data_IF_216813810682
#
_entry.id   IF_216813810682
#
_cell.length_a   1.000
_cell.length_b   1.000
_cell.length_c   1.000
_cell.angle_alpha   90.00
_cell.angle_beta   90.00
_cell.angle_gamma   90.00
#
_symmetry.space_group_name_H-M   'P 1'
#
loop_
_entity.id
_entity.type
_entity.pdbx_description
1 polymer ?
#
# COMPACT_ATOMS: atom_id res chain seq x y z
N UNK A 1 25.24 -1.58 4.06
CA UNK A 1 24.91 -2.04 5.60
C UNK A 1 23.48 -3.04 5.14
N UNK A 2 24.00 -4.10 5.52
CA UNK A 2 22.64 -5.25 5.74
C UNK A 2 21.52 -4.49 6.91
N UNK A 3 20.72 -5.08 6.21
CA UNK A 3 19.05 -4.89 7.50
C UNK A 3 18.74 -6.10 8.30
N UNK A 4 18.32 -5.59 9.35
CA UNK A 4 18.02 -7.33 10.15
C UNK A 4 17.12 -7.70 9.78
N UNK A 5 16.82 -9.09 9.35
CA UNK A 5 16.30 -10.04 9.11
C UNK A 5 16.02 -10.69 9.80
N UNK A 6 14.28 -11.19 9.89
CA UNK A 6 13.44 -12.33 11.03
C UNK A 6 14.41 -12.99 11.49
N UNK A 7 15.72 -13.53 10.82
CA UNK A 7 16.71 -14.80 11.00
C UNK A 7 17.56 -13.95 11.95
N UNK A 8 17.49 -12.99 12.48
CA UNK A 8 18.86 -12.34 13.48
C UNK A 8 17.54 -12.24 14.42
N UNK A 9 16.54 -12.13 14.87
CA UNK A 9 15.62 -11.84 16.03
C UNK A 9 16.25 -13.44 16.48
N UNK A 10 15.90 -13.75 17.95
CA UNK A 10 16.23 -14.22 18.94
C UNK A 10 14.49 -14.89 18.99
N UNK A 11 14.59 -16.52 19.43
CA UNK A 11 13.23 -16.86 18.96
C UNK A 11 11.97 -16.69 20.17
N UNK A 12 12.54 -15.17 21.23
CA UNK A 12 11.49 -14.32 22.41
C UNK A 12 11.39 -13.55 21.49
N UNK A 13 11.90 -12.60 20.37
CA UNK A 13 11.67 -11.61 19.57
C UNK A 13 10.57 -11.86 18.18
N UNK A 14 10.98 -13.35 17.92
CA UNK A 14 10.09 -14.08 16.77
C UNK A 14 8.71 -14.10 17.50
N UNK A 15 8.65 -14.97 18.36
CA UNK A 15 7.35 -14.69 19.22
C UNK A 15 6.83 -13.71 19.31
N UNK A 16 7.38 -12.32 19.98
CA UNK A 16 7.12 -10.84 19.86
C UNK A 16 6.57 -10.92 18.46
N UNK A 17 7.35 -10.31 17.27
CA UNK A 17 7.15 -9.91 16.54
C UNK A 17 5.92 -11.24 15.77
N UNK A 18 5.24 -12.03 15.84
CA UNK A 18 4.71 -12.76 15.50
C UNK A 18 3.21 -12.20 16.23
N UNK A 19 3.03 -12.23 17.51
CA UNK A 19 1.88 -12.04 17.80
C UNK A 19 1.72 -10.63 17.67
N UNK A 20 2.58 -9.63 17.58
CA UNK A 20 2.70 -8.40 17.02
C UNK A 20 1.92 -7.84 15.24
N UNK A 21 2.42 -9.35 14.73
CA UNK A 21 2.00 -9.28 13.26
C UNK A 21 0.30 -9.63 13.33
N UNK A 22 0.10 -10.76 14.23
CA UNK A 22 -1.19 -11.15 14.30
C UNK A 22 -1.90 -10.12 15.03
N UNK A 23 -2.20 -9.01 15.34
CA UNK A 23 -2.47 -8.28 16.35
C UNK A 23 -2.40 -6.61 15.83
N UNK A 24 -1.84 -6.20 14.51
CA UNK A 24 -1.31 -4.93 14.76
C UNK A 24 -1.19 -4.55 13.32
N UNK A 25 -1.72 -5.45 12.08
CA UNK A 25 -1.63 -4.86 10.61
C UNK A 25 -2.83 -5.03 9.90
N UNK A 26 -4.08 -5.28 10.56
CA UNK A 26 -5.12 -6.04 10.58
C UNK A 26 -6.12 -4.74 9.18
N UNK A 27 -6.47 -3.85 9.43
CA UNK A 27 -6.98 -2.63 8.40
C UNK A 27 -6.41 -1.37 8.60
N UNK A 28 -6.65 -1.22 7.03
CA UNK A 28 -5.89 0.25 6.47
C UNK A 28 -7.07 1.09 5.70
N UNK A 29 -7.07 2.43 5.67
CA UNK A 29 -7.90 3.59 4.94
C UNK A 29 -6.89 3.66 3.84
N UNK A 30 -7.74 3.59 2.63
CA UNK A 30 -7.64 3.53 1.18
C UNK A 30 -8.49 3.99 0.47
N UNK A 31 -8.26 5.46 0.14
CA UNK A 31 -9.21 6.40 -0.94
C UNK A 31 -10.59 6.56 -0.08
N UNK A 32 -10.42 6.44 1.32
CA UNK A 32 -11.63 6.59 2.56
C UNK A 32 -12.60 5.55 3.10
N UNK A 33 -11.82 4.67 1.93
CA UNK A 33 -12.72 2.97 2.64
C UNK A 33 -12.16 2.28 3.67
N UNK A 34 -12.40 1.75 4.56
CA UNK A 34 -11.76 0.56 5.24
C UNK A 34 -11.49 -1.04 5.00
N UNK A 35 -10.80 -1.43 4.49
CA UNK A 35 -10.37 -2.93 4.51
C UNK A 35 -9.15 -3.41 5.56
N UNK A 36 -9.28 -5.21 5.16
CA UNK A 36 -8.31 -5.44 5.77
C UNK A 36 -6.94 -5.39 4.43
N UNK A 37 -5.87 -5.48 5.21
CA UNK A 37 -4.55 -5.16 4.54
C UNK A 37 -4.60 -6.25 3.45
N UNK A 38 -4.79 -7.10 4.15
CA UNK A 38 -4.49 -8.48 2.63
C UNK A 38 -5.85 -9.38 3.03
N UNK A 39 -5.79 -10.38 1.60
CA UNK A 39 -6.66 -11.39 2.10
C UNK A 39 -6.31 -12.29 3.65
N UNK A 40 -5.21 -12.52 3.47
CA UNK A 40 -4.96 -13.01 4.86
C UNK A 40 -5.17 -12.99 5.75
N UNK A 41 -5.53 -11.56 6.39
CA UNK A 41 -5.88 -10.34 7.42
C UNK A 41 -7.65 -10.28 7.90
N UNK A 42 -8.28 -11.04 6.55
CA UNK A 42 -9.12 -10.91 6.55
C UNK A 42 -9.63 -12.75 7.05
N UNK A 43 -8.83 -13.45 6.53
CA UNK A 43 -9.39 -14.75 6.69
C UNK A 43 -8.91 -15.55 8.54
N UNK A 44 -7.62 -14.67 8.81
CA UNK A 44 -7.51 -14.25 10.20
C UNK A 44 -8.79 -14.11 11.55
N UNK A 45 -9.45 -12.81 10.52
CA UNK A 45 -10.08 -12.38 11.62
C UNK A 45 -11.25 -13.21 11.69
N UNK A 46 -12.07 -13.90 10.23
CA UNK A 46 -13.00 -14.77 10.41
C UNK A 46 -12.79 -16.15 11.36
N UNK A 47 -11.22 -16.77 11.17
CA UNK A 47 -11.53 -18.12 11.82
C UNK A 47 -11.44 -17.54 13.48
N UNK A 48 -10.41 -16.34 13.64
CA UNK A 48 -10.45 -15.91 15.49
C UNK A 48 -11.62 -15.87 15.76
N UNK A 49 -12.75 -15.34 15.79
CA UNK A 49 -13.89 -14.75 15.47
C UNK A 49 -14.85 -16.04 14.94
N UNK A 50 -14.41 -17.19 14.62
CA UNK A 50 -15.83 -18.59 13.51
C UNK A 50 -16.91 -18.95 14.73
N UNK A 51 -16.60 -18.96 15.59
CA UNK A 51 -18.17 -19.42 16.10
C UNK A 51 -19.12 -18.11 16.27
N UNK A 52 -18.60 -16.74 16.26
CA UNK A 52 -19.62 -15.89 16.78
C UNK A 52 -20.13 -15.50 14.78
N UNK A 53 -18.98 -15.35 14.19
CA UNK A 53 -19.53 -15.21 12.63
C UNK A 53 -20.54 -15.93 12.13
N UNK A 54 -20.08 -17.31 12.17
CA UNK A 54 -20.48 -18.54 11.46
C UNK A 54 -20.89 -19.72 12.67
N UNK A 55 -21.86 -19.23 13.04
CA UNK A 55 -22.14 -19.98 14.87
C UNK A 55 -22.77 -21.66 14.26
N UNK A 56 -23.17 -21.23 13.31
CA UNK A 56 -24.06 -23.00 12.48
C UNK A 56 -22.83 -23.80 11.79
N UNK A 57 -21.47 -23.37 12.13
CA UNK A 57 -20.39 -23.98 11.49
C UNK A 57 -19.38 -24.38 12.22
N UNK A 58 -18.92 -25.64 11.33
CA UNK A 58 -17.46 -26.05 12.24
C UNK A 58 -16.28 -26.43 11.34
N UNK A 59 -15.64 -25.03 11.84
CA UNK A 59 -14.18 -25.56 10.96
C UNK A 59 -13.42 -26.53 11.03
N UNK A 60 -13.42 -26.90 9.75
CA UNK A 60 -12.64 -28.46 10.09
C UNK A 60 -11.35 -28.31 9.50
N UNK A 61 -10.68 -27.40 8.45
CA UNK A 61 -9.57 -27.06 7.42
C UNK A 61 -9.71 -25.68 7.15
N UNK A 62 -8.36 -24.86 7.65
CA UNK A 62 -8.45 -23.66 6.60
C UNK A 62 -7.31 -23.83 5.88
N UNK A 63 -7.19 -23.34 4.91
CA UNK A 63 -6.22 -23.20 4.06
C UNK A 63 -6.04 -24.89 3.10
N UNK A 64 -6.59 -25.60 2.87
CA UNK A 64 -7.03 -27.07 2.79
C UNK A 64 -6.41 -26.92 0.97
N UNK A 65 -5.37 -28.32 1.11
CA UNK A 65 -5.38 -28.84 -0.66
C UNK A 65 -5.71 -29.87 -0.99
N UNK A 66 -6.80 -29.40 -2.54
CA UNK A 66 -7.59 -30.23 -2.67
C UNK A 66 -7.11 -30.28 -4.26
N UNK A 67 -6.51 -31.35 -4.49
CA UNK A 67 -6.12 -31.52 -6.35
C UNK A 67 -5.32 -30.49 -6.17
N UNK A 68 -4.50 -30.08 -5.77
CA UNK A 68 -3.67 -28.72 -6.44
C UNK A 68 -4.55 -27.33 -5.86
N UNK A 69 -5.71 -27.58 -5.81
CA UNK A 69 -6.28 -25.88 -5.09
C UNK A 69 -6.43 -25.84 -4.10
N UNK A 70 -6.40 -24.74 -3.63
CA UNK A 70 -6.06 -24.36 -1.96
C UNK A 70 -7.54 -23.49 -1.81
N UNK A 71 -8.47 -24.13 -0.99
CA UNK A 71 -10.01 -23.07 -0.69
C UNK A 71 -9.67 -22.53 0.71
N UNK A 72 -10.01 -21.43 1.10
CA UNK A 72 -9.49 -20.63 2.50
C UNK A 72 -9.58 -21.76 3.21
N UNK A 73 -11.40 -22.12 3.80
CA UNK A 73 -12.09 -22.65 4.52
C UNK A 73 -13.06 -23.55 4.03
N UNK A 74 -12.43 -24.82 4.41
CA UNK A 74 -13.37 -25.83 4.58
C UNK A 74 -14.33 -26.15 5.96
N UNK A 75 -15.59 -26.29 5.66
CA UNK A 75 -16.63 -26.28 7.21
C UNK A 75 -17.66 -27.45 6.68
N UNK A 76 -18.44 -27.51 8.03
CA UNK A 76 -19.31 -28.38 8.14
C UNK A 76 -20.78 -27.99 8.65
N UNK A 77 -21.91 -28.21 8.33
CA UNK A 77 -22.79 -27.70 8.66
C UNK A 77 -22.81 -28.87 10.44
N UNK A 78 -22.83 -28.00 11.62
CA UNK A 78 -22.85 -28.46 13.09
C UNK A 78 -23.93 -29.93 13.17
N UNK A 79 -24.79 -29.59 12.84
CA UNK A 79 -26.12 -30.58 13.41
C UNK A 79 -26.33 -31.69 12.07
N UNK A 80 -25.52 -31.54 11.17
CA UNK A 80 -25.70 -32.82 9.83
C UNK A 80 -24.53 -32.82 9.21
N UNK A 81 -23.63 -32.37 9.52
CA UNK A 81 -22.60 -32.76 8.56
C UNK A 81 -21.96 -32.20 7.33
N UNK A 82 -23.01 -31.61 6.62
CA UNK A 82 -23.07 -31.15 5.30
C UNK A 82 -21.78 -30.79 4.92
N UNK A 83 -20.96 -30.66 3.99
CA UNK A 83 -19.56 -30.11 3.62
C UNK A 83 -19.85 -28.49 3.25
N UNK A 84 -19.22 -27.67 3.48
CA UNK A 84 -18.91 -26.25 3.42
C UNK A 84 -17.75 -25.27 2.84
N UNK A 85 -17.57 -25.02 1.56
CA UNK A 85 -16.55 -24.75 1.14
C UNK A 85 -17.20 -23.19 1.45
N UNK A 86 -15.79 -22.07 1.93
CA UNK A 86 -16.19 -20.64 1.56
C UNK A 86 -14.53 -20.45 1.04
N UNK A 87 -15.22 -19.62 0.53
CA UNK A 87 -14.16 -18.58 -0.45
C UNK A 87 -13.99 -16.83 -0.22
N UNK A 88 -12.87 -16.69 0.32
CA UNK A 88 -12.93 -15.11 1.04
C UNK A 88 -12.26 -14.37 0.08
N UNK A 89 -12.74 -13.23 -0.33
CA UNK A 89 -12.29 -12.46 -1.19
C UNK A 89 -11.91 -10.73 -0.09
N UNK A 90 -10.99 -10.07 -0.13
CA UNK A 90 -11.03 -8.57 0.69
C UNK A 90 -11.16 -7.97 -0.79
N UNK A 91 -11.56 -8.06 -1.81
CA UNK A 91 -11.56 -6.98 -2.88
C UNK A 91 -12.90 -7.83 -3.88
N UNK A 92 -13.21 -7.27 -5.10
CA UNK A 92 -13.69 -7.49 -6.08
C UNK A 92 -13.28 -8.97 -6.89
N UNK A 93 -13.78 -9.74 -7.14
CA UNK A 93 -13.67 -11.03 -7.72
C UNK A 93 -14.37 -11.54 -9.08
N UNK A 94 -13.93 -11.35 -10.36
CA UNK A 94 -15.45 -12.18 -11.61
C UNK A 94 -15.22 -13.04 -11.31
N UNK A 95 -14.05 -14.35 -10.96
CA UNK A 95 -13.96 -15.56 -10.96
C UNK A 95 -14.50 -16.55 -9.78
N UNK A 96 -15.07 -15.94 -9.17
CA UNK A 96 -15.25 -16.20 -7.57
C UNK A 96 -15.96 -17.64 -7.92
N UNK A 97 -17.05 -17.79 -8.68
CA UNK A 97 -18.15 -19.26 -9.01
C UNK A 97 -17.47 -20.16 -9.59
N UNK A 98 -16.35 -19.61 -10.64
CA UNK A 98 -15.51 -20.67 -11.25
C UNK A 98 -15.00 -21.28 -10.27
N UNK A 99 -14.38 -20.76 -9.35
CA UNK A 99 -13.36 -20.81 -8.27
C UNK A 99 -14.03 -21.96 -7.12
N UNK A 100 -15.31 -21.63 -7.11
CA UNK A 100 -15.62 -22.60 -5.88
C UNK A 100 -16.38 -23.90 -6.28
N UNK A 101 -17.00 -23.71 -7.71
CA UNK A 101 -17.29 -24.63 -8.77
C UNK A 101 -16.03 -25.90 -9.04
N UNK A 102 -14.66 -25.43 -9.16
CA UNK A 102 -13.59 -26.26 -9.31
C UNK A 102 -13.52 -26.92 -7.51
N UNK A 103 -13.47 -26.27 -6.42
CA UNK A 103 -13.38 -26.69 -5.55
C UNK A 103 -14.18 -27.93 -5.03
N UNK A 104 -15.70 -27.62 -5.14
CA UNK A 104 -16.67 -28.68 -5.29
C UNK A 104 -16.30 -30.18 -5.87
N UNK A 105 -15.82 -29.54 -7.02
CA UNK A 105 -15.60 -30.81 -7.86
C UNK A 105 -14.40 -31.76 -7.20
N UNK A 106 -13.58 -31.23 -7.12
CA UNK A 106 -12.18 -31.82 -5.91
C UNK A 106 -12.61 -32.54 -4.71
N UNK A 107 -13.55 -31.93 -4.21
CA UNK A 107 -13.49 -32.06 -3.05
C UNK A 107 -14.69 -32.99 -2.73
N UNK A 108 -15.51 -33.61 -3.80
CA UNK A 108 -16.51 -34.48 -3.99
C UNK A 108 -15.41 -35.96 -4.59
N UNK A 109 -14.46 -35.36 -5.31
CA UNK A 109 -13.66 -37.12 -6.02
C UNK A 109 -12.38 -37.20 -4.52
N UNK A 110 -12.27 -36.27 -3.85
CA UNK A 110 -11.01 -36.78 -3.06
C UNK A 110 -11.56 -37.02 -1.36
N UNK A 111 -12.92 -36.27 -1.13
CA UNK A 111 -13.76 -36.97 -0.06
C UNK A 111 -12.34 -37.09 1.35
N UNK A 112 -12.21 -35.93 1.31
CA UNK A 112 -11.18 -36.11 3.15
C UNK A 112 -11.84 -35.60 4.21
N UNK A 113 -11.44 -36.30 5.32
CA UNK A 113 -12.23 -35.69 6.61
C UNK A 113 -13.63 -36.74 6.93
N UNK A 114 -13.43 -38.03 6.18
CA UNK A 114 -15.26 -38.46 6.12
C UNK A 114 -15.82 -38.73 7.12
N UNK A 115 -15.12 -38.74 8.06
CA UNK A 115 -15.64 -38.57 10.09
C UNK A 115 -16.27 -37.12 10.57
N UNK A 116 -16.09 -36.10 9.52
CA UNK A 116 -16.52 -35.27 9.71
C UNK A 116 -17.33 -34.30 9.00
N UNK A 117 -17.52 -35.13 7.96
CA UNK A 117 -17.99 -34.80 6.13
C UNK A 117 -18.75 -35.71 5.91
N UNK A 118 -20.25 -35.25 5.82
CA UNK A 118 -21.24 -36.13 4.93
C UNK A 118 -21.68 -36.01 3.82
N UNK A 119 -20.55 -36.44 2.51
CA UNK A 119 -20.48 -36.59 1.73
C UNK A 119 -21.37 -37.13 0.32
N UNK A 120 -23.00 -37.35 1.16
CA UNK A 120 -24.04 -37.60 0.82
C UNK A 120 -24.84 -36.89 0.58
N UNK A 121 -24.33 -35.42 1.08
CA UNK A 121 -24.87 -34.38 1.30
C UNK A 121 -24.47 -33.63 0.31
N UNK A 122 -25.53 -32.43 -0.17
CA UNK A 122 -24.82 -31.29 -1.60
C UNK A 122 -23.45 -30.51 -0.73
N UNK A 123 -22.74 -30.21 -1.55
CA UNK A 123 -21.89 -29.00 -0.54
C UNK A 123 -22.41 -27.72 -1.22
N UNK A 124 -22.52 -26.60 0.36
CA UNK A 124 -22.84 -25.60 0.22
C UNK A 124 -21.63 -25.16 -0.26
N UNK A 125 -21.73 -23.77 -0.74
CA UNK A 125 -20.59 -22.87 -1.34
C UNK A 125 -20.82 -21.30 -1.16
N UNK A 126 -19.69 -20.80 -0.15
CA UNK A 126 -20.04 -19.24 0.25
C UNK A 126 -19.29 -18.55 -0.04
N UNK A 127 -19.49 -17.26 -1.02
CA UNK A 127 -18.19 -16.41 -0.91
C UNK A 127 -18.71 -15.41 0.02
N UNK A 128 -17.49 -14.80 0.40
CA UNK A 128 -17.56 -13.47 1.23
C UNK A 128 -16.09 -12.48 0.82
N UNK A 129 -17.10 -11.49 0.06
CA UNK A 129 -16.64 -10.28 -0.37
C UNK A 129 -16.80 -8.91 0.06
N UNK A 130 -15.83 -8.27 -0.53
CA UNK A 130 -16.80 -6.43 -0.19
C UNK A 130 -17.77 -6.28 -1.14
N UNK A 131 -18.15 -6.42 -1.83
CA UNK A 131 -19.33 -6.47 -3.30
C UNK A 131 -18.91 -7.91 -4.38
N UNK A 132 -19.48 -7.94 -5.16
CA UNK A 132 -19.86 -8.66 -6.25
C UNK A 132 -20.25 -8.50 -7.22
N UNK A 133 -19.31 -8.89 -8.54
CA UNK A 133 -19.21 -8.56 -9.99
C UNK A 133 -20.40 -9.03 -10.58
N UNK A 134 -21.26 -8.14 -11.67
CA UNK A 134 -22.59 -8.78 -11.91
C UNK A 134 -22.25 -9.83 -12.59
N UNK A 135 -21.04 -10.62 -13.19
CA UNK A 135 -20.30 -11.68 -13.55
C UNK A 135 -20.63 -13.30 -12.59
N UNK A 136 -20.55 -12.83 -11.37
CA UNK A 136 -20.87 -13.77 -10.30
C UNK A 136 -22.19 -14.62 -10.41
N UNK A 137 -22.80 -13.27 -10.30
CA UNK A 137 -24.52 -13.60 -10.42
C UNK A 137 -25.07 -14.59 -11.53
N UNK A 138 -24.44 -14.24 -12.65
CA UNK A 138 -24.30 -14.43 -14.10
C UNK A 138 -24.21 -16.24 -13.92
N UNK A 139 -22.80 -15.79 -13.54
CA UNK A 139 -22.07 -17.46 -13.91
C UNK A 139 -22.75 -18.67 -12.51
N UNK A 140 -23.53 -17.51 -11.18
CA UNK A 140 -24.23 -18.49 -10.39
C UNK A 140 -25.43 -19.13 -10.89
N UNK A 141 -26.16 -17.92 -11.52
CA UNK A 141 -27.67 -18.29 -12.48
C UNK A 141 -27.59 -19.94 -13.44
N UNK A 142 -26.58 -19.58 -14.30
CA UNK A 142 -25.40 -20.19 -15.26
C UNK A 142 -25.09 -21.61 -14.89
N UNK A 143 -25.31 -21.84 -13.47
CA UNK A 143 -24.80 -22.98 -13.08
C UNK A 143 -25.75 -23.84 -12.41
N UNK A 144 -25.29 -25.32 -12.54
CA UNK A 144 -26.35 -26.46 -11.93
C UNK A 144 -26.49 -26.18 -10.83
N UNK A 145 -25.64 -25.36 -10.11
CA UNK A 145 -25.54 -25.81 -8.50
C UNK A 145 -26.16 -24.47 -7.71
N UNK A 146 -26.55 -22.94 -8.48
CA UNK A 146 -27.28 -21.90 -8.07
C UNK A 146 -27.85 -22.00 -6.77
N UNK A 147 -28.72 -23.53 -6.10
CA UNK A 147 -29.12 -23.39 -5.13
C UNK A 147 -28.31 -23.28 -3.90
N UNK A 148 -27.38 -23.64 -4.23
CA UNK A 148 -25.56 -24.03 -3.47
C UNK A 148 -24.96 -22.96 -3.11
N UNK A 149 -25.06 -22.02 -3.59
CA UNK A 149 -24.50 -21.21 -3.58
C UNK A 149 -24.90 -20.01 -3.01
N UNK A 150 -24.34 -19.23 -2.11
CA UNK A 150 -24.55 -18.25 -0.76
C UNK A 150 -23.03 -17.21 -1.22
N UNK A 151 -23.76 -15.72 -1.65
CA UNK A 151 -22.75 -14.58 -2.18
C UNK A 151 -23.30 -13.59 -0.36
N UNK A 152 -22.26 -13.45 0.55
CA UNK A 152 -22.36 -12.47 1.39
C UNK A 152 -21.09 -11.41 1.51
N UNK A 153 -21.97 -10.71 1.56
CA UNK A 153 -21.49 -9.26 1.37
C UNK A 153 -20.63 -8.45 2.73
N UNK A 154 -19.96 -8.13 2.65
CA UNK A 154 -19.26 -7.20 3.97
C UNK A 154 -18.88 -5.95 3.60
N UNK A 155 -19.12 -5.19 5.19
CA UNK A 155 -18.81 -3.77 4.95
C UNK A 155 -17.83 -3.44 6.31
N UNK A 156 -16.88 -2.57 6.18
CA UNK A 156 -16.55 -2.24 7.70
C UNK A 156 -16.37 -0.92 7.62
N UNK A 157 -16.82 -0.09 8.53
CA UNK A 157 -17.27 0.94 9.07
C UNK A 157 -16.78 1.16 10.55
N UNK A 158 -16.56 2.59 10.83
CA UNK A 158 -15.84 2.83 11.97
C UNK A 158 -17.17 4.05 12.82
N UNK A 159 -17.69 3.30 14.02
CA UNK A 159 -18.67 3.94 15.17
C UNK A 159 -18.60 5.42 15.20
N UNK A 160 -19.12 6.19 14.74
CA UNK A 160 -18.50 7.60 15.37
C UNK A 160 -18.65 8.15 16.93
N UNK A 161 -17.69 8.27 17.03
CA UNK A 161 -17.20 8.30 18.78
C UNK A 161 -16.80 7.43 19.04
N UNK A 162 -16.78 6.14 18.91
CA UNK A 162 -16.03 4.84 19.17
C UNK A 162 -14.88 4.40 17.93
N UNK A 163 -13.53 4.55 18.97
CA UNK A 163 -12.38 4.11 17.94
C UNK A 163 -12.17 2.50 17.43
N UNK A 164 -13.39 1.91 17.27
CA UNK A 164 -13.83 0.60 17.22
C UNK A 164 -14.38 0.56 15.55
N UNK A 165 -13.94 -0.75 14.92
CA UNK A 165 -13.87 -0.85 13.45
C UNK A 165 -14.77 -1.50 14.11
N UNK A 166 -16.34 -1.59 13.22
CA UNK A 166 -17.03 -2.55 12.91
C UNK A 166 -17.07 -3.60 11.64
N UNK A 167 -16.89 -5.03 11.59
CA UNK A 167 -17.15 -5.72 10.30
C UNK A 167 -19.03 -6.15 10.58
N UNK A 168 -19.52 -5.61 9.20
CA UNK A 168 -20.75 -5.92 9.09
C UNK A 168 -20.68 -6.97 8.01
N UNK A 169 -21.68 -8.14 8.04
CA UNK A 169 -21.78 -9.32 7.03
C UNK A 169 -23.32 -9.96 7.61
N UNK A 170 -23.69 -9.88 6.30
CA UNK A 170 -25.23 -9.91 6.28
C UNK A 170 -26.23 -9.60 7.01
N UNK A 171 -25.88 -8.29 7.42
CA UNK A 171 -26.70 -7.51 8.60
C UNK A 171 -26.11 -7.76 10.06
N UNK A 172 -25.22 -8.27 10.46
CA UNK A 172 -24.99 -8.63 11.49
C UNK A 172 -23.27 -7.86 11.84
N UNK A 173 -22.79 -6.61 13.02
CA UNK A 173 -22.04 -6.16 13.35
C UNK A 173 -21.17 -7.11 14.11
N UNK A 174 -20.06 -7.15 13.87
CA UNK A 174 -18.64 -7.63 14.93
C UNK A 174 -17.75 -6.74 14.90
N UNK A 175 -17.22 -6.83 16.38
CA UNK A 175 -16.34 -5.59 16.34
C UNK A 175 -14.74 -6.21 15.68
N UNK A 176 -14.11 -5.17 15.59
CA UNK A 176 -12.86 -5.57 14.88
C UNK A 176 -11.84 -4.65 15.89
N UNK A 177 -11.29 -5.83 16.69
CA UNK A 177 -10.15 -4.82 17.80
C UNK A 177 -8.71 -4.68 17.59
N UNK A 178 -8.85 -4.67 16.37
CA UNK A 178 -7.59 -3.63 15.52
C UNK A 178 -7.48 -2.49 15.30
N UNK A 179 -6.08 -2.17 15.60
CA UNK A 179 -6.28 -0.55 15.07
C UNK A 179 -6.33 -0.51 13.61
N UNK A 180 -6.60 0.75 13.12
CA UNK A 180 -7.11 1.17 11.59
C UNK A 180 -5.55 1.95 11.32
N UNK A 181 -4.80 1.72 10.79
CA UNK A 181 -3.72 2.14 9.87
C UNK A 181 -4.44 3.39 8.81
N UNK A 182 -3.53 4.43 8.24
CA UNK A 182 -3.80 5.36 7.98
C UNK A 182 -4.90 6.66 7.99
N UNK A 183 -5.37 5.91 9.18
CA UNK A 183 -6.62 7.07 10.00
C UNK A 183 -6.40 8.15 10.21
N UNK A 184 -7.09 9.49 9.55
CA UNK A 184 -6.26 10.89 10.09
C UNK A 184 -6.97 10.98 11.37
N UNK A 185 -5.49 11.72 12.14
CA UNK A 185 -6.01 12.44 13.23
C UNK A 185 -6.00 10.84 14.62
N UNK A 186 -5.56 9.52 14.25
CA UNK A 186 -5.73 8.81 15.30
C UNK A 186 -3.99 8.58 15.63
N UNK A 187 -3.89 9.30 16.71
CA UNK A 187 -2.66 8.76 17.19
C UNK A 187 -2.48 7.67 18.47
N UNK A 188 -2.49 6.48 18.66
CA UNK A 188 -2.37 5.47 19.57
C UNK A 188 -1.70 6.11 20.48
N UNK A 189 -2.12 5.58 22.38
CA UNK A 189 -0.94 6.13 23.05
C UNK A 189 0.01 5.59 22.44
N UNK A 190 0.90 6.04 23.43
CA UNK A 190 2.39 5.96 23.29
C UNK A 190 2.66 3.72 24.03
N UNK A 191 1.95 3.95 24.55
CA UNK A 191 2.07 2.42 25.29
C UNK A 191 1.44 1.36 24.32
N UNK A 192 0.22 1.59 24.01
CA UNK A 192 -0.22 0.92 22.53
C UNK A 192 0.19 0.75 21.63
N UNK A 193 0.76 2.07 20.75
CA UNK A 193 1.77 2.13 19.87
C UNK A 193 3.30 1.10 20.05
N UNK A 194 3.49 1.29 21.09
CA UNK A 194 4.72 0.69 21.25
C UNK A 194 4.05 -0.70 21.51
N UNK A 195 3.42 -1.27 22.00
CA UNK A 195 2.97 -2.59 22.34
C UNK A 195 2.98 -3.09 20.14
N UNK A 196 2.28 -2.60 19.59
CA UNK A 196 2.02 -2.38 17.93
C UNK A 196 3.41 -2.49 16.81
N UNK A 197 4.27 -2.11 17.74
CA UNK A 197 6.06 -2.32 17.03
C UNK A 197 6.26 -3.71 16.94
N UNK A 198 7.09 -4.28 15.43
CA UNK A 198 8.08 -5.11 15.62
C UNK A 198 9.08 -4.81 16.40
N UNK A 199 10.16 -5.90 16.67
CA UNK A 199 11.10 -5.66 18.09
C UNK A 199 12.13 -4.75 17.07
N UNK A 200 12.29 -4.94 15.86
CA UNK A 200 13.33 -4.00 15.11
C UNK A 200 12.96 -2.29 14.92
N UNK A 201 11.46 -2.25 14.81
CA UNK A 201 10.93 -0.91 15.13
C UNK A 201 10.88 -0.04 16.27
N UNK A 202 10.52 -0.97 17.34
CA UNK A 202 10.60 -0.93 18.28
C UNK A 202 11.78 -0.44 19.22
N UNK A 203 13.21 -0.78 18.76
CA UNK A 203 14.34 -0.29 18.85
C UNK A 203 14.85 0.85 18.08
N UNK A 204 14.35 0.94 17.00
CA UNK A 204 14.61 2.49 16.60
C UNK A 204 13.75 3.48 17.13
N UNK A 205 12.08 3.13 17.30
CA UNK A 205 11.51 4.33 18.33
C UNK A 205 11.83 4.87 19.41
N UNK A 206 12.31 3.81 20.42
CA UNK A 206 12.86 3.88 21.43
C UNK A 206 14.46 4.95 21.44
N UNK A 207 15.09 4.81 20.69
CA UNK A 207 16.60 5.71 20.40
C UNK A 207 16.12 6.99 19.72
N UNK A 208 14.69 7.14 19.32
CA UNK A 208 14.03 8.90 19.17
C UNK A 208 14.01 9.58 19.75
N UNK A 209 14.61 11.00 19.97
CA UNK A 209 14.06 11.73 20.66
C UNK A 209 12.68 12.10 20.95
N UNK A 210 12.37 12.08 21.56
CA UNK A 210 11.03 12.68 22.62
C UNK A 210 9.80 13.50 21.11
N UNK A 211 10.61 14.91 21.18
CA UNK A 211 9.96 15.29 20.23
C UNK A 211 9.71 14.80 18.81
N UNK A 212 10.30 13.80 18.05
CA UNK A 212 9.93 12.92 17.13
C UNK A 212 8.77 12.02 16.88
N UNK A 213 8.83 11.41 18.22
CA UNK A 213 7.80 10.19 18.45
C UNK A 213 7.02 10.38 17.79
N UNK A 214 6.00 11.39 18.26
CA UNK A 214 4.79 11.46 17.63
C UNK A 214 4.64 11.77 16.23
N UNK A 215 5.63 12.11 15.61
CA UNK A 215 5.51 12.61 14.08
C UNK A 215 5.99 11.30 13.06
N UNK A 216 6.95 10.54 13.77
CA UNK A 216 7.74 9.57 13.50
C UNK A 216 6.32 8.46 13.23
N UNK A 217 5.18 8.61 14.80
CA UNK A 217 3.89 7.55 14.40
C UNK A 217 3.04 8.03 13.21
N UNK A 218 2.79 9.27 12.81
CA UNK A 218 2.11 9.56 11.96
C UNK A 218 2.84 9.13 10.65
N UNK A 219 3.94 9.67 10.24
CA UNK A 219 4.94 9.45 9.02
C UNK A 219 4.84 7.61 8.99
N UNK A 220 5.05 7.10 9.72
CA UNK A 220 5.41 5.02 9.39
C UNK A 220 3.55 4.70 9.43
N UNK A 221 2.55 5.33 10.06
CA UNK A 221 1.35 5.06 9.60
C UNK A 221 0.54 5.05 8.28
N UNK A 222 1.34 6.38 7.86
CA UNK A 222 0.96 6.78 6.37
C UNK A 222 2.01 5.60 5.13
N UNK A 223 3.16 5.39 5.46
CA UNK A 223 4.42 4.42 5.08
C UNK A 223 4.05 2.97 4.66
N UNK A 224 3.60 2.68 6.02
CA UNK A 224 2.93 1.31 6.28
C UNK A 224 2.22 0.68 5.39
N UNK A 225 0.92 1.71 5.33
CA UNK A 225 -0.42 1.03 4.78
C UNK A 225 -0.26 0.98 3.41
N UNK A 226 0.92 1.43 2.57
CA UNK A 226 1.13 1.08 1.28
C UNK A 226 1.02 -0.70 0.83
N UNK A 227 0.63 -0.95 -0.14
CA UNK A 227 0.76 -1.93 -0.80
C UNK A 227 2.08 -2.64 -0.76
N UNK A 228 2.45 -3.80 -0.20
CA UNK A 228 3.90 -4.61 -0.74
C UNK A 228 4.60 -3.87 0.09
N UNK A 229 4.60 -2.88 0.89
CA UNK A 229 5.74 -2.28 1.89
C UNK A 229 5.98 -2.99 3.15
N UNK A 230 7.15 -3.70 3.12
CA UNK A 230 8.25 -3.61 4.66
C UNK A 230 8.68 -2.53 4.84
N UNK A 231 8.29 -2.86 6.24
CA UNK A 231 9.17 -1.81 6.97
C UNK A 231 10.76 -2.83 7.00
N UNK A 232 11.74 -2.88 7.37
CA UNK A 232 13.63 -2.84 7.42
C UNK A 232 14.26 -2.00 8.17
N UNK A 233 14.63 -2.42 9.20
CA UNK A 233 15.48 -1.63 10.12
C UNK A 233 17.19 -2.26 10.15
N UNK A 234 17.99 -1.33 9.97
CA UNK A 234 19.38 -1.33 10.23
C UNK A 234 20.45 -2.48 11.37
N UNK A 235 20.81 -2.97 11.30
CA UNK A 235 21.94 -3.53 12.62
C UNK A 235 21.96 -2.81 13.32
N UNK A 236 22.33 -1.39 13.25
CA UNK A 236 22.36 -0.45 14.52
C UNK A 236 21.48 0.41 14.55
N UNK A 237 20.24 -0.19 14.02
CA UNK A 237 18.88 0.46 14.74
C UNK A 237 18.60 1.95 14.44
N UNK A 238 19.85 2.71 13.07
CA UNK A 238 19.90 4.09 13.07
C UNK A 238 19.33 4.36 11.83
N UNK A 239 18.67 3.06 11.28
CA UNK A 239 18.13 3.62 9.93
C UNK A 239 16.62 2.52 9.56
N UNK A 240 15.64 3.14 9.19
CA UNK A 240 14.47 2.36 8.88
C UNK A 240 14.44 2.70 7.19
N UNK A 241 14.23 1.77 6.53
CA UNK A 241 13.88 1.51 4.90
C UNK A 241 12.21 0.71 4.72
N UNK A 242 11.26 1.55 4.24
CA UNK A 242 9.63 1.42 3.33
C UNK A 242 10.10 1.09 2.49
N UNK A 243 10.00 -0.04 1.94
CA UNK A 243 10.04 -0.65 0.22
C UNK A 243 9.93 -2.31 0.07
N UNK A 244 9.97 -2.84 -0.60
CA UNK A 244 9.11 -3.90 -1.38
C UNK A 244 10.87 -5.38 -0.71
N UNK A 245 11.83 -4.82 -0.01
CA UNK A 245 12.89 -5.73 0.03
C UNK A 245 14.43 -4.78 0.36
N UNK A 246 15.41 -5.67 0.58
CA UNK A 246 16.84 -5.17 0.77
C UNK A 246 17.80 -5.21 -0.86
N UNK A 247 17.97 -4.38 -1.22
CA UNK A 247 19.23 -4.52 -2.44
C UNK A 247 18.87 -3.32 -3.69
N UNK A 248 19.39 -3.35 -4.28
CA UNK A 248 19.73 -2.91 -5.82
C UNK A 248 18.48 -2.65 -6.38
N UNK A 249 17.52 -3.83 -6.65
CA UNK A 249 16.66 -4.12 -7.34
C UNK A 249 15.53 -4.09 -6.83
N UNK A 250 14.91 -3.65 -5.32
CA UNK A 250 13.99 -3.63 -4.63
C UNK A 250 13.69 -2.10 -4.93
N UNK A 251 12.50 -2.01 -4.79
CA UNK A 251 11.60 -0.62 -4.89
C UNK A 251 11.41 -0.11 -3.51
N UNK A 252 11.85 1.20 -3.59
CA UNK A 252 12.20 2.05 -1.85
C UNK A 252 11.31 3.22 -2.20
N UNK A 253 10.51 3.34 -1.00
CA UNK A 253 9.87 4.50 -1.22
C UNK A 253 10.40 5.78 -0.18
N UNK A 254 11.09 5.22 1.01
CA UNK A 254 11.15 6.28 2.09
C UNK A 254 12.30 5.28 2.58
N UNK A 255 13.32 6.51 3.91
CA UNK A 255 14.13 5.87 4.92
C UNK A 255 14.42 7.04 5.47
N UNK A 256 14.70 6.65 6.71
CA UNK A 256 15.22 7.25 8.09
C UNK A 256 16.02 7.12 8.50
N UNK A 257 16.88 8.35 9.39
CA UNK A 257 18.38 8.12 9.83
C UNK A 257 18.10 8.64 10.38
N UNK A 258 18.82 8.05 11.98
CA UNK A 258 18.95 8.47 13.31
C UNK A 258 20.67 8.45 13.57
N UNK A 259 21.75 8.80 13.19
CA UNK A 259 22.98 8.91 13.41
C UNK A 259 23.23 9.50 14.27
N UNK A 260 23.91 9.10 15.50
CA UNK A 260 24.55 9.97 16.81
C UNK A 260 25.19 11.35 15.55
N UNK A 261 25.39 12.75 16.61
CA UNK A 261 25.98 13.96 15.72
C UNK A 261 25.62 14.33 15.01
N UNK A 262 24.38 13.77 14.35
CA UNK A 262 23.97 14.22 12.63
C UNK A 262 22.60 14.69 13.59
N UNK A 263 21.76 15.15 12.53
CA UNK A 263 20.25 15.65 12.26
C UNK A 263 19.70 14.23 12.06
N UNK A 264 18.28 14.17 12.64
CA UNK A 264 17.08 13.25 12.05
C UNK A 264 16.98 13.32 10.50
N UNK A 265 17.30 12.28 9.77
CA UNK A 265 16.93 12.53 8.19
C UNK A 265 15.67 12.07 7.25
N UNK A 266 14.62 12.15 7.09
CA UNK A 266 14.05 11.73 6.36
C UNK A 266 14.79 11.39 5.05
N UNK A 267 14.77 10.99 3.84
CA UNK A 267 14.83 10.57 2.38
C UNK A 267 13.10 9.80 1.69
N UNK A 268 12.75 10.44 0.21
CA UNK A 268 11.96 9.90 0.02
C UNK A 268 12.28 9.70 -1.17
N UNK A 269 11.58 8.46 -2.04
CA UNK A 269 12.39 8.19 -3.52
C UNK A 269 11.26 8.79 -4.26
N UNK A 270 11.95 10.34 -5.05
CA UNK A 270 11.09 11.02 -5.73
C UNK A 270 11.57 10.97 -7.45
N UNK A 271 9.98 11.60 -8.01
CA UNK A 271 10.49 11.51 -9.52
C UNK A 271 11.70 12.51 -10.02
N UNK A 272 12.81 11.94 -10.84
CA UNK A 272 13.50 12.60 -11.60
C UNK A 272 13.22 12.72 -12.90
N UNK A 273 13.67 14.00 -13.63
CA UNK A 273 13.83 13.88 -14.96
C UNK A 273 15.17 13.20 -15.52
N UNK A 274 15.41 12.22 -16.18
CA UNK A 274 16.45 11.43 -16.61
C UNK A 274 16.22 11.19 -18.02
N UNK A 275 17.53 11.16 -18.66
CA UNK A 275 17.71 11.00 -19.98
C UNK A 275 17.03 9.08 -20.22
N UNK A 276 16.19 9.06 -21.58
CA UNK A 276 15.38 7.63 -21.81
C UNK A 276 16.70 6.52 -21.57
N UNK A 277 17.61 6.87 -21.57
CA UNK A 277 19.35 5.81 -21.67
C UNK A 277 19.51 5.45 -20.06
N UNK A 278 18.76 6.13 -19.22
CA UNK A 278 19.10 6.25 -17.76
C UNK A 278 17.85 4.91 -17.27
N UNK A 279 18.13 4.43 -16.30
CA UNK A 279 17.25 3.10 -16.02
C UNK A 279 16.41 4.12 -14.45
N UNK A 280 16.82 5.41 -14.20
CA UNK A 280 16.56 5.77 -13.04
C UNK A 280 15.20 6.69 -12.85
N UNK A 281 14.19 7.09 -13.29
CA UNK A 281 13.32 8.20 -13.33
C UNK A 281 12.78 8.58 -11.86
N UNK A 282 13.27 8.11 -10.94
CA UNK A 282 12.90 8.36 -9.39
C UNK A 282 14.25 8.42 -9.02
N UNK A 283 14.59 9.31 -8.23
CA UNK A 283 15.73 9.24 -7.07
C UNK A 283 15.78 9.47 -5.48
N UNK A 284 16.80 9.38 -4.41
CA UNK A 284 16.57 9.46 -3.51
C UNK A 284 16.94 10.76 -3.32
N UNK A 285 15.83 11.52 -2.47
CA UNK A 285 15.37 12.98 -2.28
C UNK A 285 16.14 13.06 -0.69
N UNK A 286 16.96 13.93 -0.32
CA UNK A 286 16.81 14.38 1.25
C UNK A 286 16.18 15.61 1.39
N UNK A 287 16.10 16.31 2.26
CA UNK A 287 15.01 17.50 2.48
C UNK A 287 15.89 18.58 3.38
N UNK A 288 16.39 19.75 3.27
CA UNK A 288 16.94 20.79 3.64
C UNK A 288 16.08 21.49 4.07
N UNK A 289 15.38 22.01 5.41
CA UNK A 289 14.28 22.34 6.59
C UNK A 289 14.69 23.68 6.49
N UNK A 290 13.61 24.37 6.89
CA UNK A 290 13.55 25.55 7.63
C UNK A 290 14.25 25.31 9.24
N UNK A 291 14.96 26.20 9.75
CA UNK A 291 15.90 26.10 10.75
C UNK A 291 14.25 25.92 11.88
N UNK A 292 14.73 24.76 13.22
CA UNK A 292 13.50 24.02 14.01
C UNK A 292 12.48 23.61 13.83
N UNK A 293 12.59 23.17 12.26
CA UNK A 293 11.54 21.98 11.91
C UNK A 293 11.83 20.59 12.11
N UNK A 294 10.49 19.96 12.40
CA UNK A 294 10.92 18.10 12.71
C UNK A 294 11.07 17.73 11.07
N UNK A 295 11.98 16.74 11.08
CA UNK A 295 12.23 16.16 9.92
C UNK A 295 11.16 15.10 9.46
N UNK A 296 10.27 14.41 10.35
CA UNK A 296 9.23 13.42 10.16
C UNK A 296 7.82 14.37 9.91
N UNK A 297 7.72 15.66 10.46
CA UNK A 297 6.28 16.55 10.47
C UNK A 297 6.04 16.90 8.97
N UNK A 298 4.51 16.51 8.31
CA UNK A 298 4.09 17.28 7.16
C UNK A 298 4.20 18.59 7.28
N UNK A 299 4.16 20.18 7.97
CA UNK A 299 4.28 21.40 8.56
C UNK A 299 5.38 21.43 7.79
N UNK A 300 6.60 20.78 8.37
CA UNK A 300 7.65 21.59 7.77
C UNK A 300 8.15 21.92 6.92
N UNK A 301 8.08 23.05 6.92
CA UNK A 301 8.98 24.11 5.41
C UNK A 301 10.10 23.65 4.77
N UNK A 302 10.01 22.65 3.59
CA UNK A 302 11.15 22.62 2.48
C UNK A 302 11.88 23.51 2.04
N UNK A 303 13.14 23.68 2.16
CA UNK A 303 13.61 24.64 1.80
C UNK A 303 13.93 24.69 0.42
N UNK A 304 14.96 23.50 0.71
CA UNK A 304 15.78 22.80 -0.99
C UNK A 304 14.95 21.02 -0.66
N UNK A 305 15.20 20.78 -1.76
CA UNK A 305 15.32 19.33 -1.79
C UNK A 305 16.98 18.84 -2.61
N UNK A 306 17.23 17.85 -1.91
CA UNK A 306 18.56 17.11 -2.61
C UNK A 306 18.55 15.62 -2.63
N UNK A 307 18.67 16.19 -3.90
CA UNK A 307 18.96 14.12 -4.30
C UNK A 307 20.77 13.71 -3.87
N UNK A 308 20.34 12.45 -3.69
CA UNK A 308 21.28 12.30 -2.82
C UNK A 308 21.71 10.56 -3.19
N UNK A 309 22.58 9.69 -3.41
CA UNK A 309 23.05 8.46 -3.15
C UNK A 309 23.38 8.00 -1.70
N UNK A 310 24.30 9.14 -0.90
CA UNK A 310 24.33 9.20 0.26
C UNK A 310 23.86 9.73 1.32
N UNK A 311 24.82 10.14 2.54
CA UNK A 311 24.13 10.71 3.49
C UNK A 311 23.72 12.35 2.68
N UNK A 312 22.67 13.08 3.64
CA UNK A 312 23.31 14.30 3.28
C UNK A 312 23.65 15.32 3.66
N UNK A 313 24.54 15.73 2.58
CA UNK A 313 26.08 16.79 2.68
C UNK A 313 25.14 18.23 2.44
N UNK A 314 25.33 18.77 3.62
CA UNK A 314 24.62 20.16 4.07
C UNK A 314 25.94 21.14 3.62
N UNK A 315 27.05 20.74 3.48
CA UNK A 315 28.42 21.59 2.84
C UNK A 315 28.18 21.58 1.91
N UNK A 316 27.31 21.21 0.65
CA UNK A 316 27.54 21.07 -0.66
C UNK A 316 25.60 22.50 -1.15
N UNK A 317 24.67 22.84 0.00
CA UNK A 317 23.88 23.76 -0.32
C UNK A 317 24.26 24.62 -1.27
N UNK A 318 23.25 24.89 -2.41
CA UNK A 318 23.64 25.92 -3.67
C UNK A 318 23.55 27.35 -2.41
N UNK A 319 24.69 28.10 -3.53
CA UNK A 319 24.38 29.39 -3.04
C UNK A 319 22.98 30.00 -3.20
N UNK A 320 23.11 30.71 -1.88
CA UNK A 320 21.25 31.10 -1.63
C UNK A 320 20.63 31.95 -2.82
N UNK A 321 21.77 32.79 -3.88
CA UNK A 321 21.72 33.59 -4.32
C UNK A 321 21.28 32.64 -5.50
N UNK A 322 21.56 31.48 -5.76
CA UNK A 322 21.51 30.98 -6.99
C UNK A 322 19.60 30.55 -7.09
N UNK A 323 19.04 31.22 -7.97
CA UNK A 323 17.44 30.93 -8.49
C UNK A 323 17.13 29.91 -9.06
N UNK A 324 17.75 28.89 -9.43
CA UNK A 324 18.11 27.81 -9.91
C UNK A 324 18.78 26.45 -9.85
N UNK A 325 17.79 25.36 -10.05
CA UNK A 325 17.69 23.54 -9.95
C UNK A 325 19.51 23.76 -10.65
N UNK A 326 20.26 22.57 -9.71
CA UNK A 326 21.34 22.07 -10.41
C UNK A 326 20.83 20.37 -10.77
N UNK A 327 21.53 20.29 -11.84
CA UNK A 327 21.61 19.16 -12.53
C UNK A 327 23.04 18.71 -12.62
N UNK A 328 23.08 17.10 -12.44
CA UNK A 328 24.24 15.96 -13.20
C UNK A 328 24.55 16.09 -14.44
N UNK A 329 25.45 15.44 -14.24
CA UNK A 329 25.63 15.45 -15.87
C UNK A 329 24.45 14.36 -16.56
N UNK A 330 24.29 13.54 -16.11
CA UNK A 330 23.53 12.49 -16.53
C UNK A 330 21.82 12.89 -16.50
N UNK A 331 21.40 14.35 -16.17
CA UNK A 331 20.47 14.88 -15.97
C UNK A 331 19.31 15.15 -15.19
N UNK A 332 19.73 14.17 -13.75
CA UNK A 332 19.67 13.92 -12.69
C UNK A 332 19.27 15.60 -11.77
N UNK A 333 18.04 15.65 -11.31
CA UNK A 333 18.19 16.80 -10.52
C UNK A 333 19.35 16.40 -9.52
N UNK A 334 20.14 17.51 -8.92
CA UNK A 334 21.08 17.28 -7.49
C UNK A 334 20.32 18.00 -6.60
N UNK A 335 19.89 19.49 -6.77
CA UNK A 335 19.24 20.30 -5.66
C UNK A 335 18.02 21.43 -6.74
N UNK A 336 16.78 20.97 -5.48
CA UNK A 336 16.08 22.44 -6.37
C UNK A 336 15.53 23.08 -4.92
N UNK A 337 15.18 24.43 -5.22
CA UNK A 337 13.94 25.10 -4.50
C UNK A 337 12.91 24.20 -3.97
N UNK A 338 12.35 23.91 -3.34
CA UNK A 338 10.88 23.03 -2.93
C UNK A 338 9.85 23.71 -3.90
N UNK A 339 9.59 25.01 -4.04
CA UNK A 339 8.45 25.60 -5.22
C UNK A 339 9.31 24.98 -6.33
N UNK A 340 10.12 25.20 -6.70
CA UNK A 340 10.74 24.54 -8.35
C UNK A 340 10.98 23.31 -8.62
N UNK A 341 10.97 22.26 -7.67
CA UNK A 341 11.29 20.88 -7.60
C UNK A 341 9.96 20.44 -9.10
N UNK A 342 8.90 20.98 -9.21
CA UNK A 342 7.83 20.22 -9.89
C UNK A 342 7.92 20.56 -11.53
N UNK A 343 8.73 22.21 -11.64
CA UNK A 343 8.96 22.71 -12.86
C UNK A 343 10.13 22.19 -13.17
N UNK A 344 10.94 21.65 -12.48
CA UNK A 344 12.58 20.99 -12.74
C UNK A 344 12.45 19.83 -13.04
N UNK A 345 11.72 19.15 -11.97
CA UNK A 345 11.62 17.94 -13.12
C UNK A 345 10.70 17.71 -14.83
N UNK A 346 10.27 18.49 -15.15
CA UNK A 346 9.47 18.43 -16.07
C UNK A 346 9.75 19.22 -17.56
N UNK A 347 10.55 19.87 -16.96
CA UNK A 347 11.42 21.19 -17.94
C UNK A 347 12.21 20.44 -18.91
N UNK A 348 13.22 19.32 -18.68
CA UNK A 348 13.79 18.83 -19.69
C UNK A 348 13.21 17.37 -20.62
N UNK A 349 11.72 17.29 -20.33
CA UNK A 349 11.34 16.67 -21.46
C UNK A 349 10.47 17.32 -22.16
N UNK A 350 10.54 19.06 -21.83
CA UNK A 350 9.66 20.08 -22.43
C UNK A 350 10.79 20.31 -23.56
N UNK A 351 12.27 20.41 -23.19
CA UNK A 351 12.62 21.18 -24.04
C UNK A 351 13.62 20.21 -25.32
N UNK A 352 12.97 18.99 -25.45
CA UNK A 352 13.58 18.00 -26.04
C UNK A 352 12.36 17.46 -27.85
N UNK A 353 11.98 18.72 -28.49
CA UNK A 353 11.35 18.48 -29.65
C UNK A 353 11.30 16.87 -30.46
N UNK A 354 12.22 16.19 -30.42
CA UNK A 354 12.19 14.91 -30.74
C UNK A 354 11.62 13.83 -30.00
N UNK A 355 11.58 13.74 -28.68
CA UNK A 355 10.63 13.22 -27.30
C UNK A 355 9.02 13.73 -27.87
N UNK A 356 8.92 15.17 -28.33
CA UNK A 356 8.12 15.72 -27.59
C UNK A 356 7.07 15.01 -29.32
N UNK A 357 7.86 14.92 -30.23
CA UNK A 357 6.97 14.64 -31.35
C UNK A 357 6.79 13.25 -31.68
N UNK A 358 8.17 12.27 -31.06
CA UNK A 358 7.64 10.85 -31.28
C UNK A 358 6.74 10.51 -30.10
N UNK A 359 6.38 11.11 -28.60
CA UNK A 359 5.21 11.36 -28.33
C UNK A 359 3.69 11.82 -28.29
N UNK A 360 3.47 13.16 -29.43
CA UNK A 360 2.61 13.25 -30.53
C UNK A 360 2.59 12.28 -31.41
N UNK A 361 3.37 11.54 -32.02
CA UNK A 361 2.98 10.46 -32.98
C UNK A 361 2.77 9.08 -31.77
N UNK A 362 3.13 8.60 -31.02
CA UNK A 362 2.51 7.43 -29.97
C UNK A 362 0.97 7.57 -29.92
N UNK A 363 0.73 9.53 -29.09
CA UNK A 363 -0.41 9.52 -28.60
C UNK A 363 -1.05 9.19 -30.24
N UNK A 364 -1.57 10.15 -31.12
CA UNK A 364 -1.75 9.82 -32.50
C UNK A 364 -2.56 8.58 -33.41
N UNK A 365 -0.89 7.74 -32.86
CA UNK A 365 -1.56 6.23 -32.97
C UNK A 365 -2.34 5.22 -32.19
N UNK A 366 -2.30 6.04 -31.39
CA UNK A 366 -3.49 5.26 -30.28
C UNK A 366 -4.91 5.51 -30.02
N UNK A 367 -5.95 4.37 -30.33
CA UNK A 367 -6.95 4.54 -30.22
C UNK A 367 -7.70 4.92 -29.41
N UNK A 368 -6.72 5.59 -28.35
CA UNK A 368 -7.32 6.08 -26.99
C UNK A 368 -7.81 7.76 -27.58
N UNK A 369 -8.92 8.17 -27.50
CA UNK A 369 -9.49 9.20 -27.32
C UNK A 369 -9.29 10.59 -25.90
N UNK A 370 -8.90 9.19 -25.06
CA UNK A 370 -8.20 10.39 -23.92
C UNK A 370 -6.50 10.44 -24.18
N UNK A 371 -5.89 9.64 -24.97
CA UNK A 371 -4.28 10.65 -24.93
C UNK A 371 -4.26 11.36 -26.02
N UNK A 372 -5.96 11.58 -27.24
CA UNK A 372 -5.82 12.54 -27.94
C UNK A 372 -6.34 13.95 -27.09
N UNK A 373 -7.05 13.67 -26.21
CA UNK A 373 -7.04 14.97 -25.43
C UNK A 373 -6.16 14.94 -24.43
N UNK A 374 -5.25 14.39 -23.93
CA UNK A 374 -3.65 15.34 -23.43
C UNK A 374 -3.01 15.14 -23.89
N UNK A 375 -3.28 15.10 -25.44
CA UNK A 375 -1.97 15.78 -26.15
C UNK A 375 -2.59 17.45 -26.48
N UNK A 376 -3.76 17.51 -26.10
CA UNK A 376 -4.53 18.96 -26.94
C UNK A 376 -4.44 19.28 -25.86
N UNK A 377 -4.44 19.19 -24.47
CA UNK A 377 -4.70 19.85 -23.17
C UNK A 377 -2.94 20.14 -23.14
N UNK A 378 -2.17 19.83 -23.73
CA UNK A 378 -0.83 19.79 -23.11
C UNK A 378 -0.38 21.17 -23.29
N UNK A 379 -1.29 22.13 -24.61
CA UNK A 379 -1.03 23.58 -24.69
C UNK A 379 -0.73 24.11 -23.63
N UNK A 380 -1.72 23.88 -22.58
CA UNK A 380 -2.39 25.01 -21.36
C UNK A 380 -1.51 24.39 -20.04
N UNK A 381 -0.57 22.88 -19.75
CA UNK A 381 -0.11 22.45 -18.61
C UNK A 381 0.63 21.75 -19.04
N UNK A 382 1.94 21.46 -19.33
CA UNK A 382 3.13 20.39 -19.38
C UNK A 382 3.34 19.42 -18.42
N UNK A 383 2.77 20.34 -17.17
CA UNK A 383 3.93 19.35 -15.86
C UNK A 383 3.13 18.20 -15.61
N UNK A 384 1.53 18.01 -15.46
CA UNK A 384 0.96 16.80 -14.93
C UNK A 384 1.00 15.69 -15.69
N UNK A 385 0.64 15.58 -16.84
CA UNK A 385 0.87 14.96 -18.16
C UNK A 385 2.06 13.80 -18.10
N UNK A 386 3.24 14.92 -18.13
CA UNK A 386 4.72 14.45 -18.19
C UNK A 386 5.00 13.98 -16.85
N UNK A 387 4.63 14.80 -15.48
CA UNK A 387 4.82 13.52 -14.69
C UNK A 387 4.20 12.22 -14.70
N UNK A 388 3.23 12.35 -14.57
CA UNK A 388 2.59 10.72 -14.84
C UNK A 388 2.96 9.68 -15.69
N UNK A 389 3.30 10.53 -17.04
CA UNK A 389 4.42 9.93 -17.93
C UNK A 389 5.91 9.07 -17.53
N UNK A 390 6.54 10.23 -16.91
CA UNK A 390 7.64 10.08 -16.10
C UNK A 390 7.86 8.77 -15.10
N UNK A 391 6.41 9.15 -14.34
CA UNK A 391 6.07 8.31 -13.59
C UNK A 391 5.66 6.55 -13.82
N UNK A 392 5.56 6.70 -15.09
CA UNK A 392 5.12 5.06 -15.35
C UNK A 392 5.25 4.09 -16.53
N UNK A 393 5.57 4.92 -17.97
CA UNK A 393 6.18 4.47 -18.66
C UNK A 393 4.10 3.79 -19.43
N UNK A 394 3.85 4.20 -18.56
CA UNK A 394 2.13 3.70 -19.02
C UNK A 394 1.25 4.38 -19.73
N UNK A 395 -0.25 4.18 -20.23
CA UNK A 395 -0.90 4.83 -20.74
C UNK A 395 -2.36 5.41 -20.13
N UNK A 396 -2.83 6.40 -20.42
CA UNK A 396 -4.18 7.12 -19.91
C UNK A 396 -5.16 6.18 -19.53
N UNK A 397 -5.49 5.10 -20.38
CA UNK A 397 -6.20 4.37 -19.56
C UNK A 397 -6.59 3.65 -18.24
N UNK A 398 -5.22 4.20 -17.82
CA UNK A 398 -5.25 3.06 -15.88
C UNK A 398 -5.19 4.23 -15.06
N UNK A 399 -5.35 5.97 -15.57
CA UNK A 399 -5.68 6.72 -14.47
C UNK A 399 -7.43 6.89 -14.17
N UNK A 400 -7.40 6.93 -12.81
CA UNK A 400 -8.76 7.23 -12.05
C UNK A 400 -9.13 8.27 -11.99
N UNK A 401 -10.45 8.80 -12.18
CA UNK A 401 -11.17 9.81 -11.71
C UNK A 401 -10.67 10.60 -10.51
N UNK A 402 -10.12 9.71 -9.57
CA UNK A 402 -9.69 9.92 -8.00
C UNK A 402 -8.31 10.70 -8.24
N UNK A 403 -7.31 9.53 -9.34
CA UNK A 403 -6.25 10.33 -9.52
C UNK A 403 -6.06 11.57 -9.98
N UNK A 404 -7.10 11.78 -11.33
CA UNK A 404 -7.21 13.21 -12.23
C UNK A 404 -7.87 14.58 -10.69
N UNK A 405 -8.60 14.06 -9.81
CA UNK A 405 -8.87 15.00 -8.22
C UNK A 405 -8.31 15.29 -7.47
N UNK A 406 -6.95 14.69 -7.44
CA UNK A 406 -5.95 14.03 -6.88
C UNK A 406 -5.00 15.30 -7.49
N UNK A 407 -4.53 15.15 -8.46
CA UNK A 407 -3.85 15.91 -8.96
C UNK A 407 -4.30 17.15 -9.40
N UNK A 408 -5.23 17.49 -9.65
CA UNK A 408 -6.15 19.28 -10.24
C UNK A 408 -6.15 19.78 -8.58
N UNK A 409 -6.15 19.30 -7.27
CA UNK A 409 -5.96 19.66 -5.75
C UNK A 409 -4.43 19.63 -5.56
N UNK A 410 -3.56 19.51 -6.41
CA UNK A 410 -2.11 19.54 -6.45
C UNK A 410 -1.81 20.48 -7.26
N UNK A 411 -1.90 21.36 -8.89
CA UNK A 411 -0.85 21.60 -8.96
C UNK A 411 -1.54 23.77 -8.27
N UNK A 412 -2.28 23.63 -7.56
CA UNK A 412 -2.70 24.64 -7.00
C UNK A 412 -1.77 24.77 -5.73
N UNK A 413 -1.42 23.56 -5.22
CA UNK A 413 -0.33 23.68 -3.42
C UNK A 413 0.81 24.09 -4.02
N UNK A 414 1.33 25.16 -3.37
CA UNK A 414 2.80 25.15 -3.40
C UNK A 414 3.70 25.01 -2.39
N UNK A 415 4.46 23.57 -3.80
CA UNK A 415 5.08 22.40 -2.56
C UNK A 415 6.37 23.27 -1.60
N UNK A 416 5.95 23.56 -0.71
CA UNK A 416 6.69 24.64 0.52
C UNK A 416 6.52 23.49 1.79
N UNK A 417 5.43 22.63 1.91
CA UNK A 417 5.41 21.58 3.02
C UNK A 417 5.92 19.82 3.01
N UNK A 418 6.59 19.19 3.80
CA UNK A 418 7.09 18.44 4.12
C UNK A 418 6.22 16.82 3.65
N UNK A 419 4.54 17.54 3.85
CA UNK A 419 3.60 16.52 3.74
C UNK A 419 3.40 16.25 2.30
N UNK A 420 3.48 17.40 1.58
CA UNK A 420 3.36 17.40 -0.50
C UNK A 420 4.09 16.29 -0.77
N UNK A 421 5.48 16.44 -0.36
CA UNK A 421 6.35 15.58 -0.84
C UNK A 421 5.84 13.89 -0.51
N UNK A 422 5.47 13.52 0.49
CA UNK A 422 5.38 12.08 1.36
C UNK A 422 4.25 11.91 0.44
N UNK A 423 2.97 12.69 -0.03
CA UNK A 423 1.94 12.43 -0.92
C UNK A 423 2.39 11.79 -2.33
N UNK A 424 3.32 12.98 -3.12
CA UNK A 424 3.84 12.72 -3.48
C UNK A 424 4.82 11.05 -3.90
N UNK A 425 5.31 10.96 -2.85
CA UNK A 425 5.90 9.35 -2.90
C UNK A 425 5.29 8.59 -2.70
N UNK A 426 3.95 8.01 -2.17
CA UNK A 426 3.31 7.98 -1.89
C UNK A 426 2.31 7.03 -3.23
N UNK A 427 1.88 8.61 -3.58
CA UNK A 427 1.19 8.11 -5.09
C UNK A 427 2.19 7.27 -6.35
N UNK A 428 3.42 7.95 -5.84
CA UNK A 428 4.39 7.45 -6.79
C UNK A 428 5.11 6.18 -6.52
N UNK A 429 4.39 5.78 -5.34
CA UNK A 429 5.06 4.24 -5.16
C UNK A 429 3.70 2.95 -5.60
N UNK A 430 2.31 3.15 -5.49
CA UNK A 430 0.92 2.99 -5.90
C UNK A 430 1.39 2.64 -7.56
N UNK A 431 1.59 3.74 -8.15
CA UNK A 431 1.91 3.50 -9.44
C UNK A 431 2.74 2.25 -9.56
N UNK A 432 4.05 1.75 -8.81
CA UNK A 432 4.87 1.23 -9.38
C UNK A 432 4.77 -0.07 -9.25
N UNK A 433 3.39 -0.33 -8.41
CA UNK A 433 3.61 -1.51 -7.65
C UNK A 433 2.66 -2.07 -8.02
N UNK A 434 1.65 -1.24 -8.97
CA UNK A 434 0.72 -2.21 -9.69
C UNK A 434 1.31 -2.31 -10.91
#
# INVERSE_FOLDING_TARGET
>A
MPYLKAKHLTEAEKKRDEKVAKSTRNLVLINDKIKFQSEEDLENYIEENFNQILPGLVLIKRQHTINTQRCDLLCSIKSVKQPVIIELKNEEDRNLISQLTRYRKALLIEKPFPEQIDYSLPVKLIAIAPTFHEDNYTDQEASKFENDFCLWEFSIDIEQGKDIAQFNLSGKTYDIPYPIFGFPGKILNSESYSKSLPTFAWEFYFRLDQKYKKDFQGLRNQLIVQPKIKEMVSTSYRKVLYGTGEGKNHKKLAEITNTPGKDLCLFLWLPTSVDTKSEKPVARCGFVLKNSSNSLSNDSVVEWLVSTKETLNNKNTPDINSEVAAYGRDGTLKWSRANLYLGNVTFRYTQDPVKLDEWKRVAKTSSSKVLNQIVNSYQNNPTFWLLMYVLKGVTPKTITDEDRIWWESYKTKTPIHLGWYIDLALKTWNYKIK
#
